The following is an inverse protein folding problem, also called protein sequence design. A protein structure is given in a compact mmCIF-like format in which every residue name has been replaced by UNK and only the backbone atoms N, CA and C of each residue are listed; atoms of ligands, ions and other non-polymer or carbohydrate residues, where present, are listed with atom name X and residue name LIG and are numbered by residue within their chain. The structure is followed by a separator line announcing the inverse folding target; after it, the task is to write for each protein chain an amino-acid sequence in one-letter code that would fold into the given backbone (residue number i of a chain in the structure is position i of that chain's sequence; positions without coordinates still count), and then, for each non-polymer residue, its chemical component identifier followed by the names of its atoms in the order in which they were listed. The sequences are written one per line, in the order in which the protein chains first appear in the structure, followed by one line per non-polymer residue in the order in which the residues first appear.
data_IF_379224111436
#
_entry.id   IF_379224111436
#
_cell.length_a   1.000
_cell.length_b   1.000
_cell.length_c   1.000
_cell.angle_alpha   90.00
_cell.angle_beta   90.00
_cell.angle_gamma   90.00
#
_symmetry.space_group_name_H-M   'P 1'
#
loop_
_entity.id
_entity.type
_entity.pdbx_description
1 polymer ?
#
# COMPACT_ATOMS: atom_id res chain seq x y z
N UNK A 1 -3.51 -36.13 -52.05
CA UNK A 1 -2.57 -36.28 -50.97
C UNK A 1 -2.75 -35.13 -50.03
N UNK A 2 -3.37 -35.24 -49.44
CA UNK A 2 -3.45 -34.11 -48.18
C UNK A 2 -3.10 -34.22 -46.78
N UNK A 3 -1.98 -33.31 -46.52
CA UNK A 3 -1.11 -33.43 -45.44
C UNK A 3 -2.29 -32.81 -43.89
N UNK A 4 -2.93 -33.19 -43.75
CA UNK A 4 -3.51 -33.38 -42.22
C UNK A 4 -2.37 -33.03 -41.71
N UNK A 5 -2.15 -31.71 -41.08
CA UNK A 5 -1.23 -30.92 -39.72
C UNK A 5 -2.16 -30.97 -38.95
N UNK A 6 -2.16 -32.00 -37.90
CA UNK A 6 -2.23 -32.07 -36.53
C UNK A 6 -1.72 -31.47 -35.31
N UNK A 7 -2.69 -29.75 -35.27
CA UNK A 7 -1.87 -28.79 -34.93
C UNK A 7 -2.41 -29.73 -32.96
N UNK A 8 -1.58 -30.30 -32.55
CA UNK A 8 -2.00 -30.31 -30.77
C UNK A 8 -1.92 -29.44 -30.61
N UNK A 9 -2.84 -28.93 -29.35
CA UNK A 9 -2.89 -28.18 -28.56
C UNK A 9 -1.86 -28.22 -27.73
N UNK A 10 -1.04 -27.01 -27.11
CA UNK A 10 0.01 -27.31 -26.37
C UNK A 10 -1.22 -27.63 -24.61
N UNK A 11 -1.69 -28.74 -24.26
CA UNK A 11 -1.69 -28.56 -22.90
C UNK A 11 -0.87 -29.29 -22.28
N UNK A 12 -0.37 -28.57 -21.79
CA UNK A 12 0.91 -28.58 -20.79
C UNK A 12 1.69 -27.26 -19.85
N UNK A 13 1.54 -26.45 -18.83
CA UNK A 13 1.18 -27.30 -18.17
C UNK A 13 0.88 -26.19 -16.96
N UNK A 14 -0.37 -26.49 -15.96
CA UNK A 14 -1.03 -25.41 -15.25
C UNK A 14 -0.12 -25.66 -13.90
N UNK A 15 0.70 -24.51 -13.70
CA UNK A 15 1.32 -24.95 -12.41
C UNK A 15 2.19 -23.83 -12.33
N UNK A 16 1.98 -22.41 -12.72
CA UNK A 16 2.15 -21.59 -12.05
C UNK A 16 1.01 -20.83 -10.79
N UNK A 17 1.40 -19.90 -10.26
CA UNK A 17 0.33 -19.10 -9.80
C UNK A 17 -0.43 -19.72 -7.94
N UNK A 18 0.73 -19.64 -7.55
CA UNK A 18 0.13 -19.72 -5.86
C UNK A 18 1.57 -18.36 -5.07
N UNK A 19 2.89 -18.93 -6.12
CA UNK A 19 4.09 -17.89 -5.05
C UNK A 19 3.67 -16.57 -5.45
N UNK A 20 3.42 -16.38 -7.15
CA UNK A 20 3.42 -15.43 -7.94
C UNK A 20 1.83 -14.26 -7.23
N UNK A 21 1.28 -14.94 -7.26
CA UNK A 21 -0.13 -14.17 -6.57
C UNK A 21 0.16 -13.83 -5.36
N UNK A 22 0.96 -14.18 -4.14
CA UNK A 22 1.07 -14.30 -2.81
C UNK A 22 1.89 -13.20 -2.94
N UNK A 23 3.28 -12.97 -3.34
CA UNK A 23 4.12 -11.76 -3.87
C UNK A 23 3.46 -10.70 -4.24
N UNK A 24 2.40 -10.73 -5.10
CA UNK A 24 1.75 -9.55 -5.73
C UNK A 24 0.73 -9.29 -4.26
N UNK A 25 -0.01 -9.83 -4.02
CA UNK A 25 -0.50 -9.40 -2.78
C UNK A 25 0.20 -8.91 -1.39
N UNK A 26 1.42 -8.99 -1.29
CA UNK A 26 2.01 -8.88 -0.44
C UNK A 26 2.54 -7.44 -0.75
N UNK A 27 2.86 -7.37 -1.89
CA UNK A 27 3.69 -6.24 -2.56
C UNK A 27 2.47 -5.28 -2.47
N UNK A 28 1.68 -5.30 -2.73
CA UNK A 28 0.45 -4.29 -2.48
C UNK A 28 0.03 -4.11 -1.05
N UNK A 29 0.29 -4.97 -0.41
CA UNK A 29 -0.17 -4.35 1.11
C UNK A 29 0.84 -3.99 1.45
N UNK A 30 2.30 -3.96 1.31
CA UNK A 30 3.27 -3.50 1.34
C UNK A 30 3.34 -2.04 0.75
N UNK A 31 2.70 -1.51 -0.16
CA UNK A 31 2.46 -0.33 -0.88
C UNK A 31 1.57 0.67 0.07
N UNK A 32 0.59 0.13 0.85
CA UNK A 32 -0.74 0.34 1.50
C UNK A 32 -0.16 0.87 2.79
N UNK A 33 0.70 0.07 3.22
CA UNK A 33 1.70 0.01 4.75
C UNK A 33 2.25 1.11 4.50
N UNK A 34 3.13 1.58 3.64
CA UNK A 34 4.37 2.93 3.25
C UNK A 34 3.45 3.73 3.20
N UNK A 35 2.27 3.42 2.41
CA UNK A 35 1.58 4.66 2.47
C UNK A 35 0.50 5.55 3.82
N UNK A 36 0.45 4.46 4.60
CA UNK A 36 -0.42 4.89 5.79
C UNK A 36 1.18 5.62 6.53
N UNK A 37 1.93 4.98 6.88
CA UNK A 37 3.59 5.46 7.47
C UNK A 37 4.27 7.11 6.72
N UNK A 38 3.93 7.18 5.73
CA UNK A 38 4.05 8.50 4.67
C UNK A 38 2.79 9.66 5.29
N UNK A 39 1.61 9.00 5.38
CA UNK A 39 0.47 10.13 5.78
C UNK A 39 0.57 9.90 7.46
N UNK A 40 1.01 8.99 8.40
CA UNK A 40 1.60 9.74 9.51
C UNK A 40 2.60 10.46 9.59
N UNK A 41 3.70 10.25 8.62
CA UNK A 41 4.73 11.71 9.43
C UNK A 41 4.55 12.48 8.54
N UNK A 42 4.09 13.02 7.39
CA UNK A 42 4.29 13.77 6.42
C UNK A 42 3.48 14.58 6.57
N UNK A 43 2.58 16.42 7.18
CA UNK A 43 1.22 16.68 7.28
C UNK A 43 -0.21 15.70 7.70
N UNK A 44 0.30 15.42 9.03
CA UNK A 44 -0.98 14.50 9.14
C UNK A 44 -2.45 15.12 9.13
N UNK A 45 -2.12 16.40 9.41
CA UNK A 45 -3.66 17.23 9.81
C UNK A 45 -3.39 17.87 8.39
N UNK A 46 -3.18 17.57 7.12
CA UNK A 46 -3.61 17.95 5.82
C UNK A 46 -4.68 17.66 5.57
N UNK A 47 -6.02 18.10 4.65
CA UNK A 47 -6.65 17.76 3.82
C UNK A 47 -6.59 16.64 3.43
N UNK A 48 -7.33 15.23 3.36
CA UNK A 48 -6.91 14.29 2.58
C UNK A 48 -7.65 14.76 0.82
N UNK A 49 -6.81 14.77 -0.28
CA UNK A 49 -7.63 15.05 -1.35
C UNK A 49 -7.55 13.45 -2.11
N UNK A 50 -8.38 13.23 -2.95
CA UNK A 50 -8.63 12.36 -3.58
C UNK A 50 -7.38 11.93 -4.56
N UNK A 51 -6.96 13.48 -4.87
CA UNK A 51 -5.85 13.66 -6.25
C UNK A 51 -4.27 12.86 -5.19
N UNK A 52 -4.55 13.44 -3.84
CA UNK A 52 -3.22 13.32 -3.09
C UNK A 52 -3.07 11.45 -2.54
N UNK A 53 -4.20 10.93 -2.46
CA UNK A 53 -4.72 9.03 -2.61
C UNK A 53 -3.77 8.71 -3.74
N UNK A 54 -4.15 9.18 -5.02
CA UNK A 54 -3.70 8.97 -6.29
C UNK A 54 -2.01 8.58 -6.52
N UNK A 55 -1.75 10.44 -6.51
CA UNK A 55 -0.14 10.23 -6.04
C UNK A 55 0.87 9.60 -5.22
N UNK A 56 0.49 9.36 -4.02
CA UNK A 56 0.81 8.62 -2.69
C UNK A 56 0.70 7.25 -3.03
N UNK A 57 -0.14 6.90 -3.19
CA UNK A 57 -0.03 5.32 -4.29
C UNK A 57 1.11 4.84 -5.04
N UNK A 58 0.80 5.55 -6.48
CA UNK A 58 1.56 5.55 -7.78
C UNK A 58 3.57 5.79 -6.89
N UNK A 59 3.89 6.78 -6.17
CA UNK A 59 4.89 7.40 -5.20
C UNK A 59 5.79 6.22 -4.48
N UNK A 60 4.15 5.78 -3.76
CA UNK A 60 4.98 4.54 -2.88
C UNK A 60 4.69 3.24 -3.81
N UNK A 61 4.55 2.64 -4.78
CA UNK A 61 4.29 1.93 -5.85
C UNK A 61 5.31 1.62 -6.71
N UNK A 62 5.73 2.73 -6.98
CA UNK A 62 7.09 2.91 -8.11
C UNK A 62 8.95 2.91 -7.20
N UNK A 63 8.44 3.24 -6.00
CA UNK A 63 9.53 3.20 -4.57
C UNK A 63 9.57 1.50 -4.38
N UNK A 64 8.30 0.50 -4.04
CA UNK A 64 8.14 -0.86 -3.56
C UNK A 64 9.03 -1.32 -4.76
N UNK A 65 8.51 -1.19 -6.25
CA UNK A 65 8.99 -1.95 -7.50
C UNK A 65 10.84 -1.58 -7.76
N UNK A 66 11.52 -0.89 -7.12
CA UNK A 66 12.54 -0.59 -7.50
C UNK A 66 12.75 0.56 -8.11
N UNK A 67 11.87 1.73 -8.70
CA UNK A 67 11.79 3.17 -9.59
C UNK A 67 11.93 2.47 -10.98
N UNK A 68 11.19 1.17 -11.29
CA UNK A 68 11.36 0.81 -12.76
C UNK A 68 10.09 1.36 -13.33
N UNK A 69 10.05 2.22 -13.80
CA UNK A 69 9.08 2.93 -14.98
C UNK A 69 8.68 1.00 -16.25
N UNK A 70 7.74 0.74 -15.10
CA UNK A 70 7.45 -0.78 -16.23
C UNK A 70 6.31 -0.94 -16.17
N UNK A 71 5.14 -2.18 -16.70
CA UNK A 71 3.87 -2.00 -16.29
C UNK A 71 3.99 -2.75 -15.32
N UNK A 72 4.58 -3.35 -13.60
CA UNK A 72 4.36 -3.75 -13.17
C UNK A 72 4.31 -2.91 -12.27
N UNK A 73 4.84 -1.84 -12.06
CA UNK A 73 4.89 -0.52 -10.89
C UNK A 73 2.99 0.15 -11.12
N UNK A 74 2.54 0.27 -12.27
CA UNK A 74 1.40 0.86 -12.86
C UNK A 74 0.50 -0.66 -12.22
N UNK A 75 0.57 -1.82 -12.67
CA UNK A 75 -0.45 -2.66 -12.09
C UNK A 75 -0.29 -2.74 -10.52
N UNK A 76 0.41 -2.70 -9.91
CA UNK A 76 1.01 -2.93 -8.07
C UNK A 76 -0.09 -1.36 -8.05
N UNK A 77 0.09 -0.09 -8.50
CA UNK A 77 -0.40 1.11 -8.21
C UNK A 77 -1.91 0.92 -8.62
N UNK A 78 -3.01 0.27 -9.57
CA UNK A 78 -3.81 -0.03 -10.07
C UNK A 78 -4.60 -0.92 -8.59
N UNK A 79 -3.60 -1.83 -8.76
CA UNK A 79 -4.26 -3.02 -7.44
C UNK A 79 -4.06 -2.39 -5.92
N UNK A 80 -3.47 -1.34 -5.69
CA UNK A 80 -3.16 -0.81 -3.95
C UNK A 80 -4.35 -0.01 -4.21
N UNK A 81 -4.88 0.45 -5.15
CA UNK A 81 -5.54 1.56 -5.02
C UNK A 81 -7.33 1.01 -5.17
N UNK A 82 -7.36 -0.67 -5.69
CA UNK A 82 -8.57 -0.86 -5.71
C UNK A 82 -8.75 -2.06 -4.21
N UNK A 83 -7.69 -2.26 -3.58
CA UNK A 83 -7.79 -2.77 -2.08
C UNK A 83 -7.77 -0.91 -1.21
N UNK A 84 -7.22 0.49 -1.35
CA UNK A 84 -7.51 1.13 -0.32
C UNK A 84 -8.96 0.99 -0.31
N UNK A 85 -9.10 1.78 1.14
CA UNK A 85 -10.36 1.83 1.58
C UNK A 85 -10.97 3.38 1.29
N UNK A 86 -12.60 3.16 0.49
CA UNK A 86 -13.15 4.41 0.44
C UNK A 86 -12.58 5.54 1.09
N UNK A 87 -12.73 6.99 0.56
CA UNK A 87 -11.74 8.15 1.04
C UNK A 87 -13.07 8.61 1.85
N UNK A 88 -13.21 8.85 3.03
CA UNK A 88 -14.40 9.76 3.54
C UNK A 88 -14.49 11.46 3.07
N UNK A 89 -15.40 11.73 2.84
CA UNK A 89 -15.31 13.59 2.93
C UNK A 89 -14.91 14.07 4.03
N UNK A 90 -13.87 15.28 4.00
CA UNK A 90 -13.63 15.88 4.83
C UNK A 90 -12.37 15.69 6.06
N UNK A 91 -12.37 14.19 5.77
CA UNK A 91 -11.26 13.96 6.48
C UNK A 91 -9.54 14.22 6.34
N UNK A 92 -8.65 13.95 7.34
CA UNK A 92 -6.89 13.99 7.02
C UNK A 92 -6.31 13.11 6.61
N UNK A 93 -4.97 13.43 6.05
CA UNK A 93 -4.21 12.20 5.88
C UNK A 93 -3.66 11.39 6.52
N UNK A 94 -3.75 11.96 8.14
CA UNK A 94 -3.27 11.09 9.75
C UNK A 94 -4.45 10.02 10.02
N UNK A 95 -5.65 10.72 9.69
CA UNK A 95 -7.11 9.94 9.48
C UNK A 95 -7.17 8.85 8.46
N UNK A 96 -6.98 9.02 7.48
CA UNK A 96 -6.61 8.03 6.22
C UNK A 96 -6.11 6.90 6.35
N UNK A 97 -4.48 7.17 7.07
CA UNK A 97 -3.76 6.21 7.54
C UNK A 97 -4.07 5.26 8.45
N UNK A 98 -5.02 5.68 9.45
CA UNK A 98 -5.62 4.72 10.40
C UNK A 98 -6.44 4.27 9.76
N UNK A 99 -7.34 4.22 9.14
CA UNK A 99 -8.17 3.41 7.94
C UNK A 99 -7.49 2.70 7.31
N UNK A 100 -6.36 2.82 6.60
CA UNK A 100 -5.18 2.05 5.94
C UNK A 100 -4.94 0.58 6.87
N UNK A 101 -4.50 0.95 7.89
CA UNK A 101 -3.73 0.67 8.83
C UNK A 101 -4.62 -1.05 9.39
N UNK A 102 -5.91 -0.54 9.25
CA UNK A 102 -7.43 -1.55 9.88
C UNK A 102 -7.78 -2.07 8.83
N UNK A 103 -8.04 -1.54 7.23
CA UNK A 103 -8.07 -2.70 6.09
C UNK A 103 -6.51 -3.72 6.21
N UNK A 104 -5.59 -3.33 6.64
CA UNK A 104 -4.36 -4.45 6.33
C UNK A 104 -4.07 -5.02 7.85
N UNK A 105 -5.47 -4.94 9.25
CA UNK A 105 -4.82 -5.70 9.96
C UNK A 105 -3.80 -5.53 11.23
N UNK A 106 -3.12 -4.46 10.30
CA UNK A 106 -1.68 -3.79 11.10
C UNK A 106 -2.27 -2.77 12.53
N UNK A 107 -2.89 -3.16 13.38
CA UNK A 107 -2.75 -2.13 14.47
C UNK A 107 -2.16 -1.22 14.30
N UNK A 108 -1.86 0.50 14.68
CA UNK A 108 -1.22 1.83 15.08
C UNK A 108 -0.23 1.01 16.22
N UNK A 109 0.67 0.66 15.98
CA UNK A 109 2.03 0.82 17.20
C UNK A 109 2.31 2.76 17.35
N UNK A 110 0.83 3.02 18.52
CA UNK A 110 1.21 4.75 18.69
C UNK A 110 2.77 4.24 19.78
N UNK A 111 3.42 4.48 19.08
CA UNK A 111 4.71 5.14 20.43
C UNK A 111 4.67 6.25 20.89
N UNK A 112 3.72 6.01 22.23
CA UNK A 112 3.94 7.63 22.86
C UNK A 112 5.01 7.96 23.32
N UNK A 113 5.67 9.07 22.60
CA UNK A 113 6.81 10.10 22.73
C UNK A 113 5.90 11.14 23.97
N UNK A 114 6.19 10.62 25.05
CA UNK A 114 6.13 11.37 26.43
C UNK A 114 6.09 11.12 27.66
N UNK A 115 7.54 11.10 28.13
CA UNK A 115 8.01 10.69 29.71
C UNK A 115 9.56 10.96 29.17
N UNK A 116 9.85 12.51 30.04
CA UNK A 116 9.68 12.91 31.11
C UNK A 116 10.37 14.52 31.33
N UNK A 117 9.68 15.58 31.36
CA UNK A 117 10.73 16.67 32.15
C UNK A 117 9.71 17.03 33.41
N UNK A 118 10.75 16.21 34.11
CA UNK A 118 10.69 16.21 35.51
C UNK A 118 10.00 18.34 35.92
N UNK A 119 8.87 18.15 36.68
CA UNK A 119 8.59 19.22 37.82
C UNK A 119 9.49 19.13 38.78
N UNK A 120 9.84 20.20 39.15
CA UNK A 120 10.58 20.26 40.16
C UNK A 120 9.37 20.72 41.47
N UNK A 121 9.97 20.58 42.60
CA UNK A 121 9.28 20.99 43.75
C UNK A 121 9.95 21.76 44.63
N UNK A 122 9.23 23.01 44.94
CA UNK A 122 9.40 23.66 45.60
C UNK A 122 9.67 23.29 47.09
N UNK A 123 10.40 23.19 48.56
CA UNK A 123 10.19 23.26 49.27
C UNK A 123 10.92 24.10 50.41
N UNK A 124 9.52 24.98 51.09
CA UNK A 124 10.10 25.96 51.97
C UNK A 124 11.53 25.42 52.93
#
# INVERSE_FOLDING_TARGET
MGHSTDLKPASSAVNADSTDTSDFAETVAHVLSRLADHFTDTRPTEPMEQSTLLVGISAQAYTVCGRSIGSRAAHIARAALSCAPAQPDGITRGEYALHLRRTLGTEPTLVGSHAAGSAKPESK
#
